data_IF_465388420130
#
_entry.id   IF_465388420130
#
_cell.length_a   1.000
_cell.length_b   1.000
_cell.length_c   1.000
_cell.angle_alpha   90.00
_cell.angle_beta   90.00
_cell.angle_gamma   90.00
#
_symmetry.space_group_name_H-M   'P 1'
#
loop_
_entity.id
_entity.type
_entity.pdbx_description
1 polymer ?
#
# COMPACT_ATOMS: atom_id res chain seq x y z
N UNK A 1 -11.50 33.27 -0.74
CA UNK A 1 -11.86 33.03 -2.28
C UNK A 1 -11.23 32.13 -2.44
N UNK A 2 -11.74 30.67 -3.36
CA UNK A 2 -11.54 29.71 -3.76
C UNK A 2 -11.72 30.02 -5.74
N UNK A 3 -10.30 29.84 -5.32
CA UNK A 3 -9.92 29.84 -7.53
C UNK A 3 -10.50 28.55 -8.03
N UNK A 4 -10.86 28.66 -9.19
CA UNK A 4 -11.55 27.60 -10.25
C UNK A 4 -11.06 27.50 -11.42
N UNK A 5 -10.30 26.34 -12.28
CA UNK A 5 -10.13 26.50 -13.44
C UNK A 5 -10.72 26.75 -14.64
N UNK A 6 -10.96 26.96 -15.99
CA UNK A 6 -10.90 27.59 -17.12
C UNK A 6 -12.56 26.90 -17.07
N UNK A 7 -12.28 25.60 -16.75
CA UNK A 7 -13.80 24.89 -17.25
C UNK A 7 -14.95 24.97 -16.16
N UNK A 8 -14.51 26.14 -15.04
CA UNK A 8 -15.13 26.23 -13.47
C UNK A 8 -15.37 25.24 -12.57
N UNK A 9 -14.61 24.17 -12.74
CA UNK A 9 -14.13 22.99 -11.89
C UNK A 9 -13.13 23.66 -10.49
N UNK A 10 -13.64 23.63 -9.36
CA UNK A 10 -13.02 24.78 -7.89
C UNK A 10 -11.88 23.93 -7.67
N UNK A 11 -10.38 24.63 -7.42
CA UNK A 11 -9.57 23.83 -7.34
C UNK A 11 -9.47 23.76 -5.91
N UNK A 12 -9.16 22.76 -5.44
CA UNK A 12 -8.63 21.93 -4.08
C UNK A 12 -7.90 22.97 -3.24
N UNK A 13 -8.68 22.98 -2.05
CA UNK A 13 -7.64 23.47 -1.01
C UNK A 13 -6.43 23.22 -0.46
N UNK A 14 -5.41 23.90 0.10
CA UNK A 14 -4.04 23.25 0.74
C UNK A 14 -4.39 22.20 1.60
N UNK A 15 -5.67 22.40 2.48
CA UNK A 15 -6.26 21.36 3.03
C UNK A 15 -6.65 20.05 2.30
N UNK A 16 -7.88 20.36 2.03
CA UNK A 16 -7.91 19.02 1.06
C UNK A 16 -7.01 18.46 0.59
N UNK A 17 -5.92 19.37 -0.39
CA UNK A 17 -4.74 18.48 -1.03
C UNK A 17 -3.99 17.49 0.26
N UNK A 18 -3.75 17.86 1.48
CA UNK A 18 -3.13 17.60 2.40
C UNK A 18 -4.05 16.17 3.43
N UNK A 19 -5.01 16.54 2.89
CA UNK A 19 -6.04 15.20 3.67
C UNK A 19 -6.32 13.87 2.68
N UNK A 20 -5.97 14.70 1.29
CA UNK A 20 -5.85 13.94 0.38
C UNK A 20 -4.74 12.70 0.38
N UNK A 21 -3.59 13.52 0.50
CA UNK A 21 -2.06 13.00 0.54
C UNK A 21 -2.26 12.23 2.07
N UNK A 22 -3.27 12.60 3.17
CA UNK A 22 -2.86 11.57 4.16
C UNK A 22 -3.59 10.16 4.03
N UNK A 23 -4.71 10.53 2.94
CA UNK A 23 -5.49 9.21 2.73
C UNK A 23 -4.59 8.12 1.82
N UNK A 24 -4.01 8.81 1.16
CA UNK A 24 -3.51 7.64 0.15
C UNK A 24 -2.31 7.23 0.54
N UNK A 25 -1.19 7.76 1.87
CA UNK A 25 -0.57 7.50 2.04
C UNK A 25 -0.78 6.25 3.44
N UNK A 26 -1.90 6.88 3.99
CA UNK A 26 -2.50 5.50 4.89
C UNK A 26 -3.17 4.31 4.21
N UNK A 27 -3.64 4.04 2.94
CA UNK A 27 -4.13 3.50 2.24
C UNK A 27 -2.60 2.50 1.61
N UNK A 28 -1.73 3.03 0.92
CA UNK A 28 -0.28 2.72 0.74
C UNK A 28 0.27 1.95 2.41
N UNK A 29 0.54 2.49 3.02
CA UNK A 29 0.54 1.74 4.61
C UNK A 29 0.04 0.53 4.48
N UNK A 30 -1.43 0.25 4.16
CA UNK A 30 -1.96 -0.89 4.90
C UNK A 30 -2.01 -2.10 3.86
N UNK A 31 -1.85 -1.27 2.21
CA UNK A 31 -1.14 -1.99 1.31
C UNK A 31 0.11 -2.98 1.55
N UNK A 32 1.12 -2.65 2.13
CA UNK A 32 2.77 -2.88 2.39
C UNK A 32 2.71 -3.70 3.30
N UNK A 33 1.59 -3.83 4.69
CA UNK A 33 1.48 -4.40 5.73
C UNK A 33 0.57 -5.46 5.60
N UNK A 34 -0.08 -5.25 4.38
CA UNK A 34 -0.65 -6.81 4.15
C UNK A 34 -0.06 -7.29 3.12
N UNK A 35 0.82 -7.46 2.08
CA UNK A 35 2.10 -7.86 1.64
C UNK A 35 3.58 -8.70 2.08
N UNK A 36 3.64 -7.44 3.47
CA UNK A 36 4.57 -8.11 4.51
C UNK A 36 4.02 -8.98 4.94
N UNK A 37 2.96 -9.31 5.70
CA UNK A 37 2.31 -10.72 5.96
C UNK A 37 1.63 -11.68 5.20
N UNK A 38 1.64 -11.39 3.75
CA UNK A 38 1.64 -12.49 3.01
C UNK A 38 2.76 -12.84 2.55
N UNK A 39 4.27 -11.94 2.62
CA UNK A 39 5.40 -12.35 2.70
C UNK A 39 5.82 -13.48 3.82
N UNK A 40 5.38 -12.85 4.91
CA UNK A 40 5.75 -13.88 6.37
C UNK A 40 5.13 -15.20 6.03
N UNK A 41 3.83 -15.12 5.44
CA UNK A 41 3.48 -16.22 5.46
C UNK A 41 3.85 -17.36 4.53
N UNK A 42 4.01 -16.89 3.41
CA UNK A 42 4.50 -17.49 2.22
C UNK A 42 5.98 -18.49 2.91
N UNK A 43 7.00 -17.24 3.60
CA UNK A 43 8.45 -17.54 4.00
C UNK A 43 8.24 -18.85 4.67
N UNK A 44 7.08 -19.02 6.08
CA UNK A 44 6.96 -19.58 6.82
C UNK A 44 6.42 -20.82 6.13
N UNK A 45 5.73 -20.54 5.14
CA UNK A 45 5.17 -21.90 4.44
C UNK A 45 6.52 -22.53 4.00
N UNK A 46 7.44 -22.12 3.30
CA UNK A 46 8.53 -22.09 2.47
C UNK A 46 9.36 -22.94 3.53
N UNK A 47 9.41 -22.63 4.73
CA UNK A 47 10.20 -22.79 5.82
C UNK A 47 9.64 -24.31 6.18
N UNK A 48 8.64 -24.40 5.81
CA UNK A 48 8.11 -25.84 6.66
C UNK A 48 8.59 -27.00 6.04
N UNK A 49 8.33 -26.15 4.42
CA UNK A 49 8.12 -27.69 3.07
C UNK A 49 9.94 -27.83 3.37
N UNK A 50 10.85 -26.59 2.84
CA UNK A 50 12.17 -27.12 2.96
C UNK A 50 12.60 -28.11 4.40
N UNK A 51 11.97 -27.62 6.19
CA UNK A 51 11.93 -28.96 7.06
C UNK A 51 11.09 -30.33 6.44
N UNK A 52 10.24 -30.56 5.83
CA UNK A 52 9.48 -31.88 5.57
C UNK A 52 10.38 -32.56 4.72
N UNK A 53 10.75 -31.53 3.41
CA UNK A 53 11.27 -32.02 2.36
C UNK A 53 12.80 -31.98 1.79
N UNK A 54 13.05 -31.58 2.54
CA UNK A 54 14.54 -30.75 1.78
C UNK A 54 14.85 -29.79 1.20
N UNK A 55 15.73 -28.83 0.57
CA UNK A 55 15.99 -28.12 -0.10
C UNK A 55 14.87 -28.33 -1.69
N UNK A 56 14.65 -27.34 -2.04
CA UNK A 56 13.79 -27.51 -3.96
C UNK A 56 15.33 -27.54 -4.12
N UNK A 57 14.89 -28.82 -5.31
CA UNK A 57 15.98 -28.99 -6.42
C UNK A 57 15.83 -27.90 -7.18
N UNK A 58 17.25 -27.01 -7.63
CA UNK A 58 17.21 -25.62 -8.24
C UNK A 58 16.26 -25.96 -10.08
#
# INVERSE_FOLDING_TARGET
MRWATFAGDLLPTESELTEQERMRAQQERMRAQQERMRAEDLEALLQRYRERFGDLPE
#
